data_IF_368026837229
#
_entry.id   IF_368026837229
#
_cell.length_a   1.000
_cell.length_b   1.000
_cell.length_c   1.000
_cell.angle_alpha   90.00
_cell.angle_beta   90.00
_cell.angle_gamma   90.00
#
_symmetry.space_group_name_H-M   'P 1'
#
loop_
_entity.id
_entity.type
_entity.pdbx_description
1 polymer ?
#
# COMPACT_ATOMS: atom_id res chain seq x y z
N UNK A 1 31.12 1.42 16.24
CA UNK A 1 30.33 0.70 17.29
C UNK A 1 28.74 0.66 16.31
N UNK A 2 28.85 -0.25 15.02
CA UNK A 2 27.46 0.02 14.20
C UNK A 2 26.91 -0.87 15.06
N UNK A 3 25.91 -0.58 15.66
CA UNK A 3 24.62 -1.42 16.32
C UNK A 3 23.79 -1.37 15.43
N UNK A 4 23.62 -2.13 14.47
CA UNK A 4 22.85 -2.35 13.38
C UNK A 4 21.53 -3.60 13.28
N UNK A 5 21.34 -3.89 15.34
CA UNK A 5 19.99 -4.48 15.78
C UNK A 5 19.21 -4.16 15.07
N UNK A 6 18.43 -4.29 13.74
CA UNK A 6 17.07 -4.16 13.51
C UNK A 6 16.58 -5.48 13.78
N UNK A 7 15.50 -5.89 15.12
CA UNK A 7 15.00 -6.54 15.23
C UNK A 7 13.67 -6.73 14.60
N UNK A 8 12.46 -7.76 14.47
CA UNK A 8 11.42 -7.87 13.37
C UNK A 8 10.64 -6.53 13.64
N UNK A 9 10.65 -5.69 12.41
CA UNK A 9 10.38 -4.82 11.65
C UNK A 9 9.22 -3.48 12.72
N UNK A 10 10.25 -2.51 12.72
CA UNK A 10 9.95 -1.09 13.38
C UNK A 10 10.49 -0.26 11.71
N UNK A 11 8.75 -0.12 11.22
CA UNK A 11 8.98 0.76 9.73
C UNK A 11 9.73 2.42 10.49
N UNK A 12 10.48 2.68 9.44
CA UNK A 12 11.25 3.91 9.29
C UNK A 12 9.95 5.05 9.30
N UNK A 13 9.93 5.99 9.30
CA UNK A 13 9.65 7.10 8.91
C UNK A 13 8.64 7.49 7.55
N UNK A 14 9.87 7.36 6.97
CA UNK A 14 9.36 6.84 5.37
C UNK A 14 8.42 5.71 5.06
N UNK A 15 8.72 4.58 5.91
CA UNK A 15 7.90 3.13 5.09
C UNK A 15 6.73 3.36 5.75
N UNK A 16 6.87 3.71 6.90
CA UNK A 16 5.21 4.35 7.74
C UNK A 16 3.99 5.21 6.43
N UNK A 17 4.78 5.95 5.75
CA UNK A 17 4.17 7.27 5.52
C UNK A 17 3.88 6.62 4.01
N UNK A 18 4.43 5.79 3.23
CA UNK A 18 3.89 4.93 2.16
C UNK A 18 2.85 3.78 2.45
N UNK A 19 3.08 2.71 3.72
CA UNK A 19 1.98 2.50 3.94
C UNK A 19 0.78 2.87 4.25
N UNK A 20 0.69 4.38 5.01
CA UNK A 20 -0.68 5.20 5.15
C UNK A 20 -1.27 5.67 3.78
N UNK A 21 0.08 5.76 2.20
CA UNK A 21 -0.84 6.49 1.11
C UNK A 21 -1.19 4.78 0.76
N UNK A 22 -0.61 3.76 0.82
CA UNK A 22 -1.41 2.17 0.93
C UNK A 22 -2.56 2.06 1.02
N UNK A 23 -3.35 2.40 2.41
CA UNK A 23 -4.32 2.08 3.08
C UNK A 23 -5.18 3.09 2.46
N UNK A 24 -4.98 4.65 1.72
CA UNK A 24 -5.49 5.49 2.06
C UNK A 24 -6.30 5.07 0.10
N UNK A 25 -5.50 4.94 -0.70
CA UNK A 25 -6.02 4.39 -1.84
C UNK A 25 -6.79 2.90 -1.75
N UNK A 26 -6.30 2.15 -0.81
CA UNK A 26 -7.01 1.04 -0.75
C UNK A 26 -8.77 1.03 -0.33
N UNK A 27 -8.40 2.02 0.47
CA UNK A 27 -9.72 2.64 1.40
C UNK A 27 -10.56 3.22 -0.24
N UNK A 28 -10.11 4.17 -0.89
CA UNK A 28 -10.67 5.00 -1.94
C UNK A 28 -11.52 3.68 -3.05
N UNK A 29 -10.91 2.67 -3.21
CA UNK A 29 -10.96 1.66 -4.07
C UNK A 29 -11.96 0.71 -3.53
N UNK A 30 -12.15 0.55 -2.20
CA UNK A 30 -12.98 0.03 -1.33
C UNK A 30 -14.33 0.67 -1.42
N UNK A 31 -14.49 2.26 -1.06
CA UNK A 31 -15.66 2.70 -0.59
C UNK A 31 -16.09 3.47 -1.47
N UNK A 32 -15.45 4.29 -2.31
CA UNK A 32 -15.91 5.07 -3.16
C UNK A 32 -15.24 5.22 -4.62
N UNK A 33 -15.01 3.71 -5.49
CA UNK A 33 -14.72 3.52 -6.66
C UNK A 33 -15.78 3.92 -7.50
N UNK A 34 -16.90 3.62 -7.34
CA UNK A 34 -17.82 4.31 -8.43
C UNK A 34 -18.25 6.00 -8.59
N UNK A 35 -17.23 6.59 -7.70
CA UNK A 35 -17.78 8.16 -7.45
C UNK A 35 -16.11 8.51 -8.82
N UNK A 36 -15.06 7.33 -9.38
CA UNK A 36 -14.08 7.97 -9.76
C UNK A 36 -14.53 8.14 -11.21
N UNK A 37 -13.90 8.86 -11.88
CA UNK A 37 -13.89 8.83 -13.28
C UNK A 37 -13.33 7.57 -13.75
N UNK A 38 -13.11 6.82 -15.06
CA UNK A 38 -12.57 5.82 -15.46
C UNK A 38 -10.82 5.91 -15.36
N UNK A 39 -10.19 7.27 -15.52
CA UNK A 39 -8.89 7.23 -15.77
C UNK A 39 -8.03 7.48 -14.19
N UNK A 40 -9.06 8.06 -13.29
CA UNK A 40 -8.72 8.02 -11.95
C UNK A 40 -8.99 6.61 -11.36
N UNK A 41 -9.59 5.64 -11.36
CA UNK A 41 -9.73 4.38 -11.20
C UNK A 41 -8.61 3.67 -11.38
N UNK A 42 -8.33 3.18 -13.04
CA UNK A 42 -7.65 2.92 -13.64
C UNK A 42 -5.95 3.15 -12.73
N UNK A 43 -5.61 5.04 -12.53
CA UNK A 43 -4.39 5.14 -11.94
C UNK A 43 -4.43 4.66 -10.18
N UNK A 44 -5.57 4.68 -10.23
CA UNK A 44 -5.68 4.07 -8.11
C UNK A 44 -5.54 2.56 -8.12
N UNK A 45 -5.95 1.87 -9.05
CA UNK A 45 -5.53 0.35 -8.92
C UNK A 45 -4.09 0.35 -9.60
N UNK A 46 -3.14 1.35 -10.07
CA UNK A 46 -1.80 1.00 -10.74
C UNK A 46 -1.27 1.32 -9.51
N UNK A 47 -1.09 2.49 -8.94
CA UNK A 47 -0.53 2.82 -7.46
C UNK A 47 -1.18 2.20 -6.19
N UNK A 48 -2.18 1.13 -5.95
CA UNK A 48 -2.27 0.78 -5.18
C UNK A 48 -0.95 -0.78 -5.41
N UNK A 49 -0.96 -1.27 -6.68
CA UNK A 49 -0.52 -2.43 -6.85
C UNK A 49 1.20 -1.83 -6.81
N UNK A 50 1.75 -0.86 -7.35
CA UNK A 50 3.23 -0.27 -6.39
C UNK A 50 3.38 -0.22 -5.75
N UNK A 51 2.56 0.22 -4.39
CA UNK A 51 2.40 0.78 -2.74
C UNK A 51 2.35 -1.11 -2.20
N UNK A 52 1.86 -1.93 -2.96
CA UNK A 52 1.23 -3.33 -2.36
C UNK A 52 3.09 -3.91 -2.16
N UNK A 53 4.18 -3.76 -2.78
CA UNK A 53 5.61 -4.34 -2.29
C UNK A 53 5.95 -3.85 -1.19
N UNK A 54 5.77 -2.53 -0.49
CA UNK A 54 5.99 -1.56 0.51
C UNK A 54 5.18 -2.43 1.63
N UNK A 55 3.73 -2.10 1.36
CA UNK A 55 3.13 -3.23 2.16
C UNK A 55 3.69 -4.97 2.67
N UNK A 56 3.89 -5.09 1.46
CA UNK A 56 4.50 -6.32 2.29
C UNK A 56 5.86 -6.68 2.55
N UNK A 57 6.54 -5.94 2.26
CA UNK A 57 8.14 -5.68 2.91
C UNK A 57 7.67 -5.36 4.56
N UNK A 58 6.39 -4.39 4.88
CA UNK A 58 6.37 -3.76 5.99
C UNK A 58 5.85 -4.54 7.28
N UNK A 59 5.60 -6.37 6.45
CA UNK A 59 4.90 -7.19 7.21
C UNK A 59 2.90 -6.99 7.43
N UNK A 60 2.83 -6.13 6.37
CA UNK A 60 1.50 -6.15 6.34
C UNK A 60 0.37 -7.30 6.23
N UNK A 61 1.11 -8.11 5.36
CA UNK A 61 0.47 -9.04 4.54
C UNK A 61 -1.20 -8.74 4.21
N UNK A 62 -1.26 -7.61 3.26
CA UNK A 62 -1.96 -7.29 2.79
C UNK A 62 -3.38 -8.08 1.48
N UNK A 63 -2.83 -9.18 2.02
CA UNK A 63 -3.75 -10.21 0.95
C UNK A 63 -3.20 -10.07 -0.96
N UNK A 64 -4.15 -11.20 -1.76
CA UNK A 64 -3.75 -10.85 -2.78
C UNK A 64 -3.84 -9.82 -3.22
N UNK A 65 -3.23 -9.04 -4.06
CA UNK A 65 -3.63 -7.83 -5.56
C UNK A 65 -5.27 -9.09 -6.34
N UNK A 66 -5.07 -10.14 -6.64
CA UNK A 66 -6.18 -10.10 -7.80
C UNK A 66 -7.27 -10.39 -7.31
N UNK A 67 -7.96 -10.13 -6.06
CA UNK A 67 -9.32 -9.38 -5.32
C UNK A 67 -9.35 -7.79 -5.69
N UNK A 68 -8.85 -7.06 -6.03
CA UNK A 68 -8.92 -5.58 -6.40
C UNK A 68 -8.62 -5.29 -7.93
N UNK A 69 -8.60 -6.40 -9.01
CA UNK A 69 -8.61 -5.76 -9.91
C UNK A 69 -7.43 -5.53 -11.27
N UNK A 70 -6.11 -5.80 -10.83
CA UNK A 70 -5.62 -5.47 -11.32
C UNK A 70 -4.59 -6.70 -12.35
#
# INVERSE_FOLDING_TARGET
>A
MSDTTTGPFELTAGEQELVRCYESVKRVLTEHRDELPPFAERNAIKALAALWQIANGAGLQPGHIYETGA
#
